data_IF_790446200117
#
_entry.id   IF_790446200117
#
_cell.length_a   1.000
_cell.length_b   1.000
_cell.length_c   1.000
_cell.angle_alpha   90.00
_cell.angle_beta   90.00
_cell.angle_gamma   90.00
#
_symmetry.space_group_name_H-M   'P 1'
#
loop_
_entity.id
_entity.type
_entity.pdbx_description
1 polymer ?
#
# COMPACT_ATOMS: atom_id res chain seq x y z
N UNK A 1 -14.75 -2.32 -1.29
CA UNK A 1 -13.87 -3.09 -0.84
C UNK A 1 -13.91 -4.68 -1.64
N UNK A 2 -12.63 -4.55 -2.58
CA UNK A 2 -12.52 -5.89 -3.85
C UNK A 2 -11.47 -6.76 -3.38
N UNK A 3 -10.71 -6.25 -2.78
CA UNK A 3 -10.14 -7.48 -2.27
C UNK A 3 -9.60 -7.64 -0.61
N UNK A 4 -8.83 -8.94 -0.43
CA UNK A 4 -9.07 -9.15 1.22
C UNK A 4 -7.59 -9.03 1.91
N UNK A 5 -6.99 -8.66 0.96
CA UNK A 5 -5.37 -8.29 1.14
C UNK A 5 -4.23 -7.99 0.04
N UNK A 6 -3.52 -7.17 0.46
CA UNK A 6 -2.35 -5.89 -0.34
C UNK A 6 -2.01 -6.24 -0.18
N UNK A 7 -0.71 -6.59 -0.91
CA UNK A 7 0.73 -6.39 -0.52
C UNK A 7 1.61 -5.35 -1.59
N UNK A 8 1.79 -3.92 -0.97
CA UNK A 8 2.75 -3.14 -1.53
C UNK A 8 4.33 -3.11 -2.03
N UNK A 9 4.55 -2.96 -2.87
CA UNK A 9 6.14 -3.02 -3.45
C UNK A 9 6.79 -1.27 -3.93
N UNK A 10 7.71 -1.25 -3.09
CA UNK A 10 8.23 -0.06 -3.47
C UNK A 10 9.10 0.28 -2.41
N UNK A 11 9.45 1.28 -2.15
CA UNK A 11 8.43 2.76 -2.37
C UNK A 11 8.90 3.22 -4.06
N UNK A 12 9.84 3.25 -4.46
CA UNK A 12 9.59 3.90 -5.69
C UNK A 12 10.12 2.63 -6.67
N UNK A 13 10.64 2.68 -7.76
CA UNK A 13 10.94 2.01 -9.15
C UNK A 13 12.09 1.51 -9.39
N UNK A 14 12.17 0.83 -9.95
CA UNK A 14 13.50 0.11 -10.61
C UNK A 14 14.42 -0.48 -9.60
N UNK A 15 15.97 -0.17 -9.73
CA UNK A 15 17.06 -0.24 -8.41
C UNK A 15 16.70 0.05 -7.33
N UNK A 16 15.54 0.95 -6.89
CA UNK A 16 15.50 1.27 -5.58
C UNK A 16 14.25 0.74 -5.35
N UNK A 17 13.31 0.17 -6.32
CA UNK A 17 12.50 -0.73 -5.27
C UNK A 17 12.52 -2.37 -5.13
N UNK A 18 11.11 -3.17 -5.60
CA UNK A 18 11.53 -4.22 -5.03
C UNK A 18 10.93 -4.59 -3.54
N UNK A 19 10.98 -3.81 -2.78
CA UNK A 19 10.83 -4.03 -1.14
C UNK A 19 9.29 -3.94 -1.00
N UNK A 20 9.19 -5.24 0.01
CA UNK A 20 7.79 -4.81 0.70
C UNK A 20 7.49 -3.85 1.67
N UNK A 21 6.79 -3.04 1.24
CA UNK A 21 6.38 -1.11 2.09
C UNK A 21 5.51 -1.37 3.01
N UNK A 22 4.47 -2.22 2.28
CA UNK A 22 3.22 -2.71 3.44
C UNK A 22 2.56 -3.90 2.84
N UNK A 23 1.87 -4.10 4.06
CA UNK A 23 1.15 -5.87 3.25
C UNK A 23 0.37 -5.54 4.51
N UNK A 24 -1.44 -6.31 4.68
CA UNK A 24 -2.09 -6.59 5.24
C UNK A 24 -3.85 -6.50 4.76
N UNK A 25 -4.48 -6.23 5.13
CA UNK A 25 -5.80 -5.92 4.91
C UNK A 25 -6.36 -4.43 4.06
N UNK A 26 -6.89 -4.34 3.53
CA UNK A 26 -6.83 -2.46 2.86
C UNK A 26 -6.77 -1.49 3.96
N UNK A 27 -7.85 -1.93 4.85
CA UNK A 27 -7.57 -0.58 6.17
C UNK A 27 -6.80 -0.53 6.79
N UNK A 28 -5.52 -1.51 6.92
CA UNK A 28 -4.48 -1.82 7.67
C UNK A 28 -2.80 -1.05 6.33
N UNK A 29 -3.32 -1.09 5.71
CA UNK A 29 -2.31 -0.72 4.25
C UNK A 29 -2.76 0.92 4.50
N UNK A 30 -3.55 0.91 4.56
CA UNK A 30 -4.12 2.52 4.40
C UNK A 30 -4.19 3.51 5.36
N UNK A 31 -3.19 2.56 6.49
CA UNK A 31 -3.02 3.14 7.47
C UNK A 31 -1.52 3.69 7.34
N UNK A 32 -0.65 3.18 6.62
CA UNK A 32 0.75 2.98 6.39
C UNK A 32 1.12 4.10 5.87
N UNK A 33 2.23 5.07 6.35
CA UNK A 33 2.98 5.95 6.31
C UNK A 33 3.74 6.70 5.10
N UNK A 34 4.18 4.98 4.99
CA UNK A 34 5.97 5.14 3.98
C UNK A 34 4.60 4.73 2.08
N UNK A 35 3.88 4.04 2.03
CA UNK A 35 3.27 3.73 1.16
C UNK A 35 2.75 4.73 0.04
N UNK A 36 2.82 4.89 -0.86
CA UNK A 36 2.39 5.56 -1.18
C UNK A 36 0.77 5.63 -2.16
N UNK A 37 0.59 4.24 -2.25
CA UNK A 37 -0.86 3.19 -2.22
C UNK A 37 -1.39 3.69 -1.34
N UNK A 38 -0.97 3.94 0.19
CA UNK A 38 -1.95 4.09 0.96
C UNK A 38 -2.63 5.15 1.48
N UNK A 39 -1.74 6.61 0.55
CA UNK A 39 -2.42 8.32 0.29
C UNK A 39 -3.59 7.75 -0.28
N UNK A 40 -4.07 7.11 -1.42
CA UNK A 40 -4.92 7.06 -2.50
C UNK A 40 -6.05 6.02 -1.73
N UNK A 41 -5.42 5.05 -1.44
CA UNK A 41 -5.86 3.54 -0.55
C UNK A 41 -7.50 4.02 0.20
N UNK A 42 -6.98 4.90 1.11
CA UNK A 42 -7.69 5.42 2.36
C UNK A 42 -8.91 6.00 1.41
N UNK A 43 -8.89 7.26 0.53
CA UNK A 43 -9.48 7.92 0.03
C UNK A 43 -10.68 7.30 -0.74
N UNK A 44 -10.53 6.02 -1.27
CA UNK A 44 -11.46 5.17 -1.79
C UNK A 44 -11.93 4.26 -0.64
N UNK A 45 -11.76 4.17 0.49
CA UNK A 45 -12.00 3.01 1.68
C UNK A 45 -13.27 4.17 2.60
N UNK A 46 -13.25 5.03 1.75
CA UNK A 46 -14.61 5.88 2.08
C UNK A 46 -15.71 5.69 1.79
#
# INVERSE_FOLDING_TARGET
>A
KCADWIIDIGPEGGEEGGNIVAEGTPEEVAKNKISYTAKYLKEKLK
#
